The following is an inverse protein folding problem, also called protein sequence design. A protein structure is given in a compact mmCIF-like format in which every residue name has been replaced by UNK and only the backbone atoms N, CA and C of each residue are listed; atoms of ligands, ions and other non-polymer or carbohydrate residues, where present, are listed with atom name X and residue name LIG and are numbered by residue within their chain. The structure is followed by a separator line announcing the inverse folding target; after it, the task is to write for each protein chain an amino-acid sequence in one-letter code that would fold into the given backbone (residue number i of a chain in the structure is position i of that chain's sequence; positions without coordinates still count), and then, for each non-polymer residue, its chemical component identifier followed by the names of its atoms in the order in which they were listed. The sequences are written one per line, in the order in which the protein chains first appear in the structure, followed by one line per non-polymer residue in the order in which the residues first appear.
data_IF_935855805327
#
_entry.id   IF_935855805327
#
_cell.length_a   1.000
_cell.length_b   1.000
_cell.length_c   1.000
_cell.angle_alpha   90.00
_cell.angle_beta   90.00
_cell.angle_gamma   90.00
#
_symmetry.space_group_name_H-M   'P 1'
#
loop_
_entity.id
_entity.type
_entity.pdbx_description
1 polymer ?
#
# COMPACT_ATOMS: atom_id res chain seq x y z
N UNK A 1 -7.64 -36.83 -63.86
CA UNK A 1 -8.05 -36.51 -62.47
C UNK A 1 -7.00 -36.36 -61.21
N UNK A 2 -5.96 -35.59 -61.34
CA UNK A 2 -4.71 -35.65 -60.15
C UNK A 2 -4.37 -34.14 -60.19
N UNK A 3 -4.67 -33.10 -60.04
CA UNK A 3 -4.42 -31.76 -59.88
C UNK A 3 -5.54 -31.25 -59.22
N UNK A 4 -6.03 -31.66 -58.11
CA UNK A 4 -6.81 -31.20 -57.32
C UNK A 4 -6.57 -30.93 -55.96
N UNK A 5 -5.96 -32.15 -55.21
CA UNK A 5 -5.53 -32.51 -54.35
C UNK A 5 -4.34 -31.65 -53.60
N UNK A 6 -3.52 -31.03 -54.47
CA UNK A 6 -2.97 -30.13 -53.96
C UNK A 6 -2.80 -29.18 -52.87
N UNK A 7 -3.62 -28.62 -53.08
CA UNK A 7 -4.35 -27.12 -53.26
C UNK A 7 -4.71 -27.44 -51.48
N UNK A 8 -5.10 -28.12 -51.08
CA UNK A 8 -6.12 -28.29 -49.95
C UNK A 8 -4.94 -28.40 -48.58
N UNK A 9 -4.04 -29.45 -49.16
CA UNK A 9 -3.11 -29.83 -48.13
C UNK A 9 -2.37 -28.26 -47.58
N UNK A 10 -2.04 -27.42 -48.39
CA UNK A 10 -1.30 -26.10 -47.79
C UNK A 10 -2.22 -24.84 -47.08
N UNK A 11 -3.64 -25.13 -47.53
CA UNK A 11 -4.19 -24.32 -46.53
C UNK A 11 -4.93 -24.97 -45.16
N UNK A 12 -5.01 -26.66 -44.14
CA UNK A 12 -5.05 -27.04 -43.73
C UNK A 12 -3.57 -26.60 -43.02
N UNK A 13 -2.36 -26.78 -42.98
CA UNK A 13 -1.37 -26.83 -42.80
C UNK A 13 -0.96 -25.44 -42.29
N UNK A 14 -1.53 -24.24 -42.54
CA UNK A 14 -1.67 -23.18 -42.06
C UNK A 14 -2.40 -22.76 -41.31
N UNK A 15 -3.49 -23.28 -41.26
CA UNK A 15 -4.80 -23.09 -39.91
C UNK A 15 -3.96 -23.62 -38.58
N UNK A 16 -3.62 -24.93 -38.53
CA UNK A 16 -2.92 -25.76 -37.84
C UNK A 16 -1.39 -24.82 -36.76
N UNK A 17 -0.92 -24.32 -37.47
CA UNK A 17 0.50 -23.39 -37.62
C UNK A 17 -0.15 -22.36 -36.27
N UNK A 18 -1.36 -21.46 -36.27
CA UNK A 18 -1.95 -20.17 -36.14
C UNK A 18 -2.58 -20.77 -34.29
N UNK A 19 -3.21 -21.82 -34.22
CA UNK A 19 -3.68 -22.68 -33.13
C UNK A 19 -2.55 -23.05 -32.46
N UNK A 20 -2.08 -23.41 -32.44
CA UNK A 20 -0.57 -23.91 -31.73
C UNK A 20 0.30 -22.53 -30.95
N UNK A 21 0.35 -21.41 -31.22
CA UNK A 21 0.56 -20.43 -30.55
C UNK A 21 0.06 -19.68 -29.44
N UNK A 22 -1.22 -20.03 -29.35
CA UNK A 22 -2.47 -19.90 -28.14
C UNK A 22 -2.54 -20.31 -26.72
N UNK A 23 -1.30 -21.36 -27.20
CA UNK A 23 -1.52 -22.29 -25.59
C UNK A 23 -0.36 -22.34 -24.88
N UNK A 24 0.89 -21.36 -24.88
CA UNK A 24 1.95 -21.62 -24.59
C UNK A 24 2.48 -20.24 -23.79
N UNK A 25 1.18 -19.85 -22.76
CA UNK A 25 1.39 -18.56 -21.83
C UNK A 25 0.75 -19.31 -20.49
N UNK A 26 1.37 -20.02 -20.06
CA UNK A 26 1.09 -20.59 -18.42
C UNK A 26 1.69 -21.71 -17.87
N UNK A 27 2.80 -21.35 -17.56
CA UNK A 27 3.97 -22.53 -16.57
C UNK A 27 4.35 -21.53 -15.62
N UNK A 28 3.19 -21.69 -14.22
CA UNK A 28 3.52 -21.99 -12.83
C UNK A 28 5.27 -22.53 -12.48
N UNK A 29 5.58 -21.63 -11.56
CA UNK A 29 6.90 -22.02 -10.65
C UNK A 29 6.32 -23.14 -9.57
N UNK A 30 6.72 -24.45 -9.16
CA UNK A 30 6.40 -25.29 -8.33
C UNK A 30 7.91 -24.93 -7.22
N UNK A 31 7.66 -24.34 -6.30
CA UNK A 31 8.87 -24.70 -5.05
C UNK A 31 7.97 -25.16 -4.18
N UNK A 32 8.71 -26.69 -3.59
CA UNK A 32 8.39 -27.69 -2.70
C UNK A 32 8.54 -26.81 -1.08
N UNK A 33 8.12 -26.82 -0.19
CA UNK A 33 8.95 -27.21 1.13
C UNK A 33 7.54 -27.56 1.67
N UNK A 34 7.82 -29.24 2.25
CA UNK A 34 7.01 -30.20 2.94
C UNK A 34 7.69 -29.68 4.32
N UNK A 35 6.09 -29.41 4.83
CA UNK A 35 6.54 -29.52 6.93
C UNK A 35 5.45 -30.60 6.93
N UNK A 36 5.60 -31.61 7.90
CA UNK A 36 4.71 -32.18 8.63
C UNK A 36 3.62 -32.03 9.32
N UNK A 37 2.73 -32.65 9.12
CA UNK A 37 1.19 -32.39 9.30
C UNK A 37 0.99 -33.15 10.81
N UNK A 38 0.90 -32.65 11.78
CA UNK A 38 0.36 -33.41 13.24
C UNK A 38 -1.20 -33.01 13.06
N UNK A 39 -2.29 -34.04 13.64
CA UNK A 39 -3.24 -34.54 13.56
C UNK A 39 -3.98 -34.13 14.95
N UNK A 40 -4.61 -33.15 14.60
CA UNK A 40 -6.18 -33.13 15.81
C UNK A 40 -7.14 -32.87 15.44
N UNK A 41 -8.01 -33.48 16.09
CA UNK A 41 -9.33 -34.10 15.68
C UNK A 41 -10.51 -32.73 16.03
N UNK A 42 -11.47 -33.24 15.78
CA UNK A 42 -12.41 -32.00 15.43
C UNK A 42 -13.42 -31.81 16.58
N UNK A 43 -13.52 -30.60 17.20
CA UNK A 43 -14.76 -30.49 17.85
C UNK A 43 -15.68 -29.95 17.64
N UNK A 44 -16.65 -30.56 17.25
CA UNK A 44 -18.43 -30.40 16.86
C UNK A 44 -18.62 -28.92 17.45
N UNK A 45 -19.39 -28.08 16.87
CA UNK A 45 -20.01 -26.58 17.66
C UNK A 45 -21.08 -26.31 16.90
N UNK A 46 -22.05 -26.08 17.56
CA UNK A 46 -23.11 -25.73 16.60
C UNK A 46 -23.63 -24.77 15.98
N UNK A 47 -24.21 -25.20 14.55
CA UNK A 47 -24.62 -24.03 13.70
C UNK A 47 -26.12 -23.52 14.57
N UNK A 48 -25.71 -21.82 15.10
CA UNK A 48 -26.65 -21.26 15.22
C UNK A 48 -27.05 -20.27 14.10
N UNK A 49 -28.26 -20.60 13.33
CA UNK A 49 -28.33 -19.85 11.93
C UNK A 49 -29.35 -18.21 12.60
N UNK A 50 -28.53 -17.12 13.21
CA UNK A 50 -28.66 -15.90 13.37
C UNK A 50 -28.76 -15.06 11.49
N UNK A 51 -30.31 -14.62 11.40
CA UNK A 51 -30.42 -13.65 10.50
C UNK A 51 -29.41 -12.50 10.19
N UNK A 52 -29.25 -12.30 9.24
CA UNK A 52 -28.47 -11.47 8.52
C UNK A 52 -29.27 -9.91 8.72
N UNK A 53 -28.19 -9.42 10.24
CA UNK A 53 -28.06 -7.83 10.30
C UNK A 53 -26.97 -7.46 9.83
N UNK A 54 -27.16 -6.56 8.27
CA UNK A 54 -25.90 -5.92 8.39
C UNK A 54 -25.37 -5.16 9.13
N UNK A 55 -23.55 -5.30 9.40
CA UNK A 55 -23.47 -4.60 10.62
C UNK A 55 -22.81 -3.63 9.83
N UNK A 56 -24.43 -2.22 10.22
CA UNK A 56 -23.51 -1.14 10.14
C UNK A 56 -22.80 -0.58 11.29
N UNK A 57 -21.71 0.29 11.18
CA UNK A 57 -20.88 1.00 12.01
C UNK A 57 -19.32 -0.02 12.37
N UNK A 58 -18.42 0.12 11.46
CA UNK A 58 -16.96 -0.81 12.00
C UNK A 58 -16.91 0.23 13.53
N UNK A 59 -17.43 -0.66 14.54
CA UNK A 59 -17.11 0.00 16.23
C UNK A 59 -15.87 -0.06 15.99
N UNK A 60 -15.31 1.23 16.42
CA UNK A 60 -13.76 1.68 16.78
C UNK A 60 -13.13 0.98 18.08
N UNK A 61 -12.75 -0.11 17.94
CA UNK A 61 -12.33 -1.25 18.90
C UNK A 61 -11.18 -0.35 19.28
N UNK A 62 -10.66 0.11 20.44
CA UNK A 62 -9.46 0.66 21.16
C UNK A 62 -9.91 0.61 22.91
N UNK A 63 -8.81 0.19 23.60
CA UNK A 63 -8.54 0.29 25.35
C UNK A 63 -8.83 1.65 25.61
N UNK A 64 -9.48 1.44 26.60
CA UNK A 64 -9.56 3.20 27.38
C UNK A 64 -7.97 2.80 28.29
N UNK A 65 -7.45 3.95 28.16
CA UNK A 65 -5.68 4.20 29.17
C UNK A 65 -5.98 3.88 30.43
N UNK A 66 -7.42 3.79 31.22
CA UNK A 66 -7.27 4.14 32.08
C UNK A 66 -7.50 2.55 32.61
N UNK A 67 -7.62 1.32 31.88
CA UNK A 67 -7.29 0.06 32.10
C UNK A 67 -6.10 -0.90 31.70
N UNK A 68 -4.83 0.56 31.22
CA UNK A 68 -3.71 0.13 30.93
C UNK A 68 -2.58 1.36 31.23
N UNK A 69 -2.55 1.09 32.41
CA UNK A 69 -1.47 2.24 32.59
C UNK A 69 -0.04 2.20 32.53
N UNK A 70 0.82 3.15 31.94
CA UNK A 70 2.15 2.84 31.54
C UNK A 70 2.07 2.28 30.01
N UNK A 71 1.29 2.05 29.65
CA UNK A 71 0.93 1.44 28.15
C UNK A 71 0.68 3.00 26.66
N UNK A 72 1.19 3.45 26.20
CA UNK A 72 1.32 4.60 25.27
C UNK A 72 0.78 3.62 23.52
N UNK A 73 -0.57 4.09 23.98
CA UNK A 73 -1.33 3.57 22.12
C UNK A 73 -1.00 4.45 21.45
N UNK A 74 -1.52 4.04 20.46
CA UNK A 74 -1.21 4.48 18.96
C UNK A 74 -2.03 3.88 18.23
N UNK A 75 -3.22 4.85 17.03
CA UNK A 75 -4.45 4.37 16.56
C UNK A 75 -3.89 4.97 15.16
N UNK A 76 -4.33 3.62 14.16
CA UNK A 76 -4.29 3.89 12.72
C UNK A 76 -5.91 3.25 11.92
N UNK A 77 -5.75 4.45 11.00
CA UNK A 77 -7.54 3.84 10.32
C UNK A 77 -6.93 4.41 9.21
N UNK A 78 -7.60 3.71 7.95
CA UNK A 78 -7.69 3.71 6.77
C UNK A 78 -8.91 4.23 6.21
N UNK A 79 -9.26 5.16 5.32
CA UNK A 79 -10.28 5.55 5.16
C UNK A 79 -10.35 5.45 3.69
N UNK A 80 -11.60 5.00 3.26
CA UNK A 80 -11.60 5.18 1.15
C UNK A 80 -12.71 5.99 1.02
N UNK A 81 -12.92 7.50 0.41
CA UNK A 81 -14.14 8.40 0.33
C UNK A 81 -13.69 8.29 -1.59
N UNK A 82 -14.91 9.52 -2.20
CA UNK A 82 -14.92 9.57 -3.00
C UNK A 82 -14.04 10.85 -3.11
N UNK A 83 -13.57 10.98 -4.87
CA UNK A 83 -12.08 11.39 -4.80
C UNK A 83 -12.27 12.82 -4.33
N UNK A 84 -13.26 13.38 -4.44
CA UNK A 84 -13.73 14.86 -4.48
C UNK A 84 -14.14 15.14 -2.97
N UNK A 85 -14.14 14.24 -1.85
CA UNK A 85 -14.62 13.84 -0.87
C UNK A 85 -12.94 14.13 0.49
N UNK A 86 -12.18 13.43 -0.28
CA UNK A 86 -10.77 13.39 0.37
C UNK A 86 -10.60 14.55 1.24
N UNK A 87 -10.07 15.67 0.39
CA UNK A 87 -9.80 16.99 0.91
C UNK A 87 -10.65 17.69 1.95
N UNK A 88 -11.96 17.23 1.86
CA UNK A 88 -13.07 17.79 2.71
C UNK A 88 -13.44 17.02 3.59
N UNK A 89 -12.80 16.03 4.10
CA UNK A 89 -12.70 14.83 5.17
C UNK A 89 -11.42 15.55 6.18
N UNK A 90 -10.27 15.98 5.17
CA UNK A 90 -9.27 16.13 5.99
C UNK A 90 -9.37 17.58 6.63
N UNK A 91 -9.69 18.40 5.91
CA UNK A 91 -9.78 19.61 6.32
C UNK A 91 -11.02 19.91 7.58
N UNK A 92 -12.20 18.71 7.14
CA UNK A 92 -13.32 18.67 8.81
C UNK A 92 -12.69 17.81 9.94
N UNK A 93 -11.70 16.72 9.63
CA UNK A 93 -11.08 16.99 10.83
C UNK A 93 -9.64 17.37 11.61
N UNK A 94 -9.04 18.23 10.57
CA UNK A 94 -8.23 19.32 11.12
C UNK A 94 -9.19 20.49 11.85
N UNK A 95 -10.10 20.61 11.46
CA UNK A 95 -11.62 21.93 12.56
C UNK A 95 -11.78 20.71 13.20
N UNK A 96 -11.84 19.20 13.51
CA UNK A 96 -12.08 18.39 14.60
C UNK A 96 -11.06 18.70 15.87
N UNK A 97 -10.15 18.46 15.26
CA UNK A 97 -8.76 19.16 16.05
C UNK A 97 -8.82 20.04 16.98
N UNK A 98 -8.65 21.48 16.04
CA UNK A 98 -8.82 22.72 16.25
C UNK A 98 -9.96 23.22 17.49
N UNK A 99 -11.10 22.52 17.83
CA UNK A 99 -11.87 22.29 17.95
C UNK A 99 -11.66 22.32 19.71
N UNK A 100 -10.79 20.61 19.33
CA UNK A 100 -10.33 20.56 21.04
C UNK A 100 -9.36 21.45 21.91
N UNK A 101 -8.67 22.32 20.65
CA UNK A 101 -7.55 22.86 21.63
C UNK A 101 -6.43 22.75 21.47
N UNK A 102 -5.20 23.83 21.75
CA UNK A 102 -3.87 22.83 21.26
C UNK A 102 -3.22 22.56 22.12
N UNK A 103 -3.98 22.00 23.71
CA UNK A 103 -3.47 21.29 24.73
C UNK A 103 -3.89 20.03 24.76
N UNK A 104 -4.90 19.79 23.61
CA UNK A 104 -5.50 18.47 24.12
C UNK A 104 -5.32 17.87 22.65
N UNK A 105 -5.34 18.69 21.44
CA UNK A 105 -4.94 18.17 20.05
C UNK A 105 -4.33 19.07 19.36
N UNK A 106 -3.37 18.22 18.74
CA UNK A 106 -2.41 19.01 17.58
C UNK A 106 -1.90 18.15 16.04
N UNK A 107 -2.14 18.95 15.36
CA UNK A 107 -1.78 18.49 13.81
C UNK A 107 -0.41 17.94 13.70
N UNK A 108 0.23 17.27 13.84
CA UNK A 108 1.50 16.73 13.72
C UNK A 108 2.08 16.65 11.68
N UNK A 109 1.32 16.36 11.18
CA UNK A 109 1.30 16.18 9.61
C UNK A 109 0.74 16.30 8.88
N UNK A 110 0.48 16.75 7.63
CA UNK A 110 -0.87 16.54 6.33
C UNK A 110 -0.38 16.50 5.02
N UNK A 111 -0.96 15.49 4.83
CA UNK A 111 -0.40 14.91 3.78
C UNK A 111 -1.62 15.12 2.48
N UNK A 112 -0.95 15.40 1.01
CA UNK A 112 -2.26 15.39 0.17
C UNK A 112 -1.51 15.33 -1.46
N UNK A 113 -1.71 14.34 -2.20
CA UNK A 113 -1.05 13.76 -3.29
C UNK A 113 -2.14 13.82 -4.07
N UNK A 114 -2.19 14.08 -5.42
CA UNK A 114 -3.25 14.16 -6.46
C UNK A 114 -2.12 13.35 -7.72
N UNK A 115 -2.45 12.40 -8.35
CA UNK A 115 -1.16 12.16 -9.86
C UNK A 115 -2.69 12.78 -10.97
N UNK A 116 -2.16 13.13 -11.73
CA UNK A 116 -3.04 13.40 -12.81
C UNK A 116 -3.84 11.72 -13.15
N UNK A 117 -5.29 11.79 -13.08
CA UNK A 117 -6.06 11.30 -13.55
C UNK A 117 -5.69 9.50 -12.78
N UNK A 118 -4.82 9.52 -11.24
CA UNK A 118 -4.02 8.82 -10.54
C UNK A 118 -5.20 8.73 -9.21
N UNK A 119 -4.48 7.75 -8.69
CA UNK A 119 -4.76 7.61 -7.29
C UNK A 119 -4.71 8.79 -6.00
N UNK A 120 -5.86 9.14 -5.44
CA UNK A 120 -5.57 10.33 -4.78
C UNK A 120 -4.63 9.46 -3.28
N UNK A 121 -4.05 10.11 -2.71
CA UNK A 121 -2.34 9.78 -1.22
C UNK A 121 -2.44 11.02 -0.81
N UNK A 122 -3.57 10.63 0.68
CA UNK A 122 -3.43 11.71 1.38
C UNK A 122 -3.64 10.95 3.16
N UNK A 123 -3.15 11.40 3.80
CA UNK A 123 -2.94 11.03 5.54
C UNK A 123 -2.93 12.63 6.28
N UNK A 124 -3.33 12.31 7.44
CA UNK A 124 -2.90 13.28 8.70
C UNK A 124 -2.91 12.40 9.99
N UNK A 125 -2.04 13.43 10.76
CA UNK A 125 -1.31 12.75 11.78
C UNK A 125 -1.98 13.34 12.78
N UNK A 126 -2.25 13.10 13.98
CA UNK A 126 -2.73 14.02 15.47
C UNK A 126 -2.21 13.27 16.73
N UNK A 127 -2.09 14.00 17.14
CA UNK A 127 -1.72 13.70 18.76
C UNK A 127 -2.15 14.18 19.70
N UNK A 128 -2.78 13.66 20.32
CA UNK A 128 -4.39 14.00 20.85
C UNK A 128 -4.03 13.59 22.22
N UNK A 129 -4.76 13.96 23.23
CA UNK A 129 -5.01 14.10 25.00
C UNK A 129 -5.40 12.48 24.48
N UNK A 130 -4.69 11.41 25.33
CA UNK A 130 -5.07 9.93 25.50
C UNK A 130 -6.53 9.80 25.73
N UNK A 131 -7.01 10.69 26.62
CA UNK A 131 -8.23 10.54 27.38
C UNK A 131 -9.62 10.55 26.02
N UNK A 132 -9.39 11.35 25.37
CA UNK A 132 -9.91 11.83 23.86
C UNK A 132 -9.45 11.17 22.79
N UNK A 133 -8.59 10.43 22.71
CA UNK A 133 -7.99 9.36 21.61
C UNK A 133 -9.28 9.11 20.53
N UNK A 134 -9.65 8.11 21.74
CA UNK A 134 -10.95 7.00 21.21
C UNK A 134 -12.13 7.79 20.84
N UNK A 135 -12.52 8.67 21.49
CA UNK A 135 -13.76 9.85 21.04
C UNK A 135 -13.39 10.29 19.89
N UNK A 136 -12.43 10.88 19.74
CA UNK A 136 -11.63 11.59 18.20
C UNK A 136 -12.06 10.53 17.33
N UNK A 137 -11.41 9.35 17.35
CA UNK A 137 -11.45 8.59 16.54
C UNK A 137 -12.65 8.06 16.10
N UNK A 138 -13.64 7.49 16.80
CA UNK A 138 -15.38 7.41 16.50
C UNK A 138 -15.69 8.60 15.86
N UNK A 139 -15.44 9.93 16.31
CA UNK A 139 -16.18 11.11 15.73
C UNK A 139 -15.17 10.89 14.24
N UNK A 140 -13.96 10.68 13.87
CA UNK A 140 -13.72 10.96 12.68
C UNK A 140 -14.16 10.34 11.45
N UNK A 141 -14.57 8.70 12.07
CA UNK A 141 -15.21 7.28 11.24
C UNK A 141 -16.92 7.90 11.15
N UNK A 142 -17.32 8.74 12.00
CA UNK A 142 -18.95 8.94 11.84
C UNK A 142 -18.93 9.90 10.69
N UNK A 143 -18.09 10.84 10.58
CA UNK A 143 -17.74 11.75 9.82
C UNK A 143 -17.39 11.37 8.39
N UNK A 144 -16.25 10.67 8.24
CA UNK A 144 -16.36 9.78 6.93
C UNK A 144 -17.29 8.79 6.33
N UNK A 145 -17.95 8.74 7.36
CA UNK A 145 -19.34 8.07 6.89
C UNK A 145 -20.49 8.83 6.68
N UNK A 146 -20.59 9.81 7.15
CA UNK A 146 -20.98 11.39 6.73
C UNK A 146 -20.84 11.73 4.89
N UNK A 147 -19.49 11.49 4.99
CA UNK A 147 -18.98 11.44 3.52
C UNK A 147 -19.06 10.75 2.23
N UNK A 148 -20.22 9.67 2.52
CA UNK A 148 -20.18 8.37 1.61
C UNK A 148 -19.00 7.58 1.27
N UNK A 149 -17.97 7.81 2.56
CA UNK A 149 -16.68 6.82 3.03
C UNK A 149 -16.57 6.03 3.94
N UNK A 150 -16.04 4.88 4.15
CA UNK A 150 -15.97 3.65 4.48
C UNK A 150 -14.76 3.37 4.86
N UNK A 151 -14.81 3.01 6.30
CA UNK A 151 -13.29 2.54 7.56
C UNK A 151 -12.96 1.21 6.30
N UNK A 152 -11.85 1.20 6.23
CA UNK A 152 -11.12 -0.07 5.29
C UNK A 152 -10.24 -0.71 6.44
N UNK A 153 -9.43 -0.26 7.16
CA UNK A 153 -8.91 -0.57 8.35
C UNK A 153 -8.89 0.39 9.24
N UNK A 154 -8.61 -0.10 11.03
CA UNK A 154 -8.74 0.19 12.54
C UNK A 154 -7.88 -0.89 13.03
N UNK A 155 -6.49 -0.08 13.24
CA UNK A 155 -5.75 -1.02 14.19
C UNK A 155 -5.34 0.08 15.26
N UNK A 156 -5.29 -0.94 16.70
CA UNK A 156 -4.90 -0.13 18.12
C UNK A 156 -3.53 -0.34 18.54
N UNK A 157 -2.52 -0.35 18.07
CA UNK A 157 -1.58 -0.74 19.19
C UNK A 157 -0.83 -0.35 20.33
N UNK A 158 -0.79 -1.19 21.43
CA UNK A 158 -0.22 -0.53 22.80
C UNK A 158 1.46 -0.60 22.68
N UNK A 159 2.25 0.56 23.43
CA UNK A 159 3.82 0.00 24.21
C UNK A 159 3.57 -0.08 25.21
N UNK A 160 4.23 -0.41 26.48
CA UNK A 160 4.01 -0.60 27.37
C UNK A 160 5.60 0.02 27.70
N UNK A 161 5.74 0.92 27.99
CA UNK A 161 6.92 2.85 28.24
C UNK A 161 7.06 2.80 29.58
N UNK A 162 5.80 2.94 30.58
CA UNK A 162 5.67 2.54 31.96
C UNK A 162 6.50 1.69 33.07
N UNK A 163 7.24 0.54 32.25
CA UNK A 163 8.26 -0.26 32.59
C UNK A 163 10.08 0.13 32.90
N UNK A 164 9.60 0.59 31.33
CA UNK A 164 10.68 1.51 31.04
C UNK A 164 11.12 2.43 31.95
N UNK A 165 10.10 3.48 32.21
CA UNK A 165 10.19 4.69 33.01
C UNK A 165 10.51 4.31 34.26
N UNK A 166 10.10 3.21 35.16
CA UNK A 166 10.19 2.52 36.57
C UNK A 166 11.79 2.16 36.06
N UNK A 167 12.13 1.50 35.46
CA UNK A 167 13.76 1.35 35.44
C UNK A 167 14.67 2.47 35.23
N UNK A 168 14.71 3.20 34.35
CA UNK A 168 15.23 4.58 34.21
C UNK A 168 15.52 5.39 35.92
N UNK A 169 14.33 5.28 36.36
CA UNK A 169 13.97 5.71 37.95
C UNK A 169 15.19 5.34 39.06
N UNK A 170 14.71 4.24 38.86
CA UNK A 170 15.81 3.10 39.59
C UNK A 170 16.95 3.33 39.37
N UNK A 171 17.23 3.05 38.01
CA UNK A 171 18.90 3.19 37.87
C UNK A 171 19.73 4.74 37.82
N UNK A 172 18.69 5.67 37.82
CA UNK A 172 19.24 7.14 37.92
C UNK A 172 19.42 7.22 39.63
N UNK A 173 18.53 6.69 40.66
CA UNK A 173 18.69 6.70 42.24
C UNK A 173 20.02 5.97 42.54
N UNK A 174 20.19 4.84 41.84
CA UNK A 174 21.42 4.08 41.85
C UNK A 174 22.63 4.84 41.21
N UNK A 175 22.58 5.46 40.56
CA UNK A 175 23.76 6.23 39.73
C UNK A 175 24.19 7.13 40.49
N UNK A 176 23.10 7.82 41.02
CA UNK A 176 23.24 9.01 42.28
C UNK A 176 23.51 9.24 43.45
N UNK A 177 23.42 7.77 43.94
CA UNK A 177 23.38 7.43 45.37
C UNK A 177 25.46 6.54 45.01
N UNK A 178 25.86 6.60 44.00
CA UNK A 178 27.08 6.24 43.59
C UNK A 178 28.04 7.50 43.42
N UNK A 179 27.51 8.36 42.56
CA UNK A 179 27.90 9.82 42.31
C UNK A 179 28.30 10.92 43.96
N UNK A 180 27.09 10.69 44.29
CA UNK A 180 27.32 11.02 45.79
C UNK A 180 28.55 10.58 46.91
N UNK A 181 28.67 9.35 46.67
CA UNK A 181 30.09 8.33 47.48
C UNK A 181 31.07 8.89 46.80
N UNK A 182 31.36 8.85 45.29
CA UNK A 182 32.11 9.45 44.86
C UNK A 182 33.01 11.25 45.41
N UNK A 183 31.65 12.11 45.26
CA UNK A 183 31.62 13.27 45.36
C UNK A 183 32.21 13.55 47.17
N UNK A 184 31.47 12.90 48.03
CA UNK A 184 32.04 12.71 49.24
C UNK A 184 33.68 12.26 49.72
N UNK A 185 34.20 11.43 48.53
CA UNK A 185 35.24 10.95 48.97
C UNK A 185 36.41 11.78 48.21
N UNK A 186 36.07 12.54 47.02
CA UNK A 186 36.69 14.00 46.57
C UNK A 186 36.92 15.29 47.58
N UNK A 187 36.28 15.25 48.67
CA UNK A 187 36.23 15.73 49.75
C UNK A 187 37.22 15.83 50.70
N UNK A 188 37.36 14.53 50.84
CA UNK A 188 38.29 13.89 51.78
C UNK A 188 40.08 13.97 51.47
N UNK A 189 40.79 14.61 52.36
CA UNK A 189 41.96 15.01 52.65
C UNK A 189 43.20 14.10 52.37
N UNK A 190 44.08 14.14 51.77
CA UNK A 190 44.63 12.86 51.16
C UNK A 190 44.90 12.35 50.22
N UNK A 191 44.10 12.50 49.33
CA UNK A 191 43.94 12.05 48.22
C UNK A 191 45.08 12.38 46.83
N UNK A 192 45.74 11.36 46.52
CA UNK A 192 47.04 11.91 45.06
C UNK A 192 46.02 12.39 44.00
N UNK A 193 46.69 13.10 43.39
CA UNK A 193 46.57 13.99 42.47
C UNK A 193 45.91 12.81 41.12
N UNK A 194 46.30 11.57 41.01
CA UNK A 194 45.87 10.76 39.91
C UNK A 194 44.77 10.35 40.55
N UNK A 195 44.70 9.34 41.72
CA UNK A 195 43.21 9.39 42.59
C UNK A 195 42.06 10.32 42.07
N UNK A 196 42.45 11.68 42.42
CA UNK A 196 42.03 12.81 42.19
C UNK A 196 41.05 12.51 40.92
N UNK A 197 42.02 12.60 39.74
CA UNK A 197 41.81 12.69 38.37
C UNK A 197 40.78 11.33 38.05
N UNK A 198 41.23 10.21 38.62
CA UNK A 198 40.51 9.22 38.23
C UNK A 198 38.88 9.45 38.63
N UNK A 199 38.60 9.33 40.17
CA UNK A 199 37.77 9.58 40.78
C UNK A 199 36.90 11.08 39.95
N UNK A 200 37.28 12.03 39.56
CA UNK A 200 36.53 13.00 38.48
C UNK A 200 36.10 12.43 37.15
N UNK A 201 36.92 11.97 36.58
CA UNK A 201 36.38 11.07 35.61
C UNK A 201 35.22 10.02 35.88
N UNK A 202 35.75 8.80 36.76
CA UNK A 202 34.52 8.13 37.41
C UNK A 202 33.25 9.17 37.34
N UNK A 203 33.30 9.93 38.00
CA UNK A 203 31.80 11.18 38.62
C UNK A 203 31.25 12.29 37.11
N UNK A 204 32.36 12.15 36.13
CA UNK A 204 32.16 12.40 34.86
C UNK A 204 31.18 11.52 33.98
N UNK A 205 31.53 10.21 34.18
CA UNK A 205 30.73 9.19 33.58
C UNK A 205 29.56 8.85 34.10
N UNK A 206 29.08 8.99 35.43
CA UNK A 206 27.99 8.67 36.01
C UNK A 206 27.25 9.64 35.54
N UNK A 207 27.60 10.83 35.38
CA UNK A 207 26.70 12.29 34.98
C UNK A 207 26.11 12.29 33.52
N UNK A 208 27.03 11.53 33.26
CA UNK A 208 26.55 11.40 31.46
C UNK A 208 25.70 10.29 31.28
N UNK A 209 25.61 9.40 32.10
CA UNK A 209 24.76 8.17 32.24
C UNK A 209 23.43 8.08 32.90
N UNK A 210 23.43 9.36 34.06
CA UNK A 210 21.98 9.78 34.07
C UNK A 210 21.41 10.72 33.44
N UNK A 211 22.02 11.67 32.88
CA UNK A 211 21.64 12.21 31.11
C UNK A 211 20.94 11.66 30.34
N UNK A 212 21.30 10.39 30.22
CA UNK A 212 21.21 9.37 29.31
C UNK A 212 19.66 9.05 29.75
N UNK A 213 19.85 8.21 31.14
CA UNK A 213 18.54 7.67 31.84
C UNK A 213 16.90 9.26 31.95
N UNK A 214 17.71 10.52 32.21
CA UNK A 214 16.86 11.31 32.17
C UNK A 214 16.27 11.20 30.85
N UNK A 215 16.71 11.37 29.98
CA UNK A 215 16.43 11.52 28.64
C UNK A 215 15.27 10.39 28.06
N UNK A 216 16.06 8.97 28.01
CA UNK A 216 14.83 7.96 28.10
C UNK A 216 13.61 7.86 29.05
N UNK A 217 13.43 8.67 30.26
CA UNK A 217 12.53 8.94 30.97
C UNK A 217 11.02 9.95 30.49
N UNK A 218 12.08 10.90 29.81
CA UNK A 218 11.32 12.23 29.21
C UNK A 218 10.29 11.60 27.58
N UNK A 219 11.10 11.41 27.33
CA UNK A 219 10.61 9.99 25.99
C UNK A 219 9.06 9.36 26.47
N UNK A 220 9.68 8.82 27.37
CA UNK A 220 8.86 7.76 27.66
C UNK A 220 7.48 8.65 28.53
N UNK A 221 7.44 9.83 29.11
CA UNK A 221 6.81 10.14 29.51
C UNK A 221 5.76 11.18 28.26
N UNK A 222 6.49 11.77 27.57
CA UNK A 222 6.27 12.17 26.00
C UNK A 222 5.35 11.51 25.32
N UNK A 223 5.27 9.90 25.47
CA UNK A 223 4.71 8.83 25.32
C UNK A 223 3.11 8.67 25.26
N UNK A 224 2.98 8.91 26.72
CA UNK A 224 2.13 9.22 27.31
C UNK A 224 1.39 9.92 27.88
N UNK A 225 1.81 11.24 27.44
CA UNK A 225 1.37 12.29 27.49
C UNK A 225 0.29 12.42 25.82
N UNK A 226 0.42 12.12 25.07
CA UNK A 226 -0.21 12.34 23.54
C UNK A 226 0.16 11.16 22.93
N UNK A 227 -1.35 10.74 22.59
CA UNK A 227 -1.73 9.34 21.27
C UNK A 227 -1.40 9.73 20.20
N UNK A 228 -0.53 9.47 19.49
CA UNK A 228 -0.70 9.12 17.55
C UNK A 228 -2.00 8.20 17.18
N UNK A 229 -2.63 9.37 16.57
CA UNK A 229 -4.25 8.95 15.71
C UNK A 229 -3.75 9.57 14.44
N UNK A 230 -3.37 8.43 13.73
CA UNK A 230 -3.06 8.36 12.30
C UNK A 230 -4.02 8.30 11.18
N UNK A 231 -4.22 8.61 10.26
CA UNK A 231 -5.19 8.62 9.00
C UNK A 231 -5.10 8.73 7.78
N UNK A 232 -5.24 7.57 7.52
CA UNK A 232 -4.84 7.74 5.78
C UNK A 232 -5.99 7.67 4.65
N UNK A 233 -6.33 8.14 3.74
CA UNK A 233 -7.43 8.18 2.62
C UNK A 233 -6.65 8.12 1.58
N UNK A 234 -7.97 7.06 0.86
CA UNK A 234 -7.71 6.30 -0.27
C UNK A 234 -8.81 6.88 -1.15
N UNK A 235 -8.55 7.49 -2.24
CA UNK A 235 -9.65 8.06 -3.19
C UNK A 235 -10.43 6.30 -3.66
N UNK A 236 -11.73 6.98 -4.36
CA UNK A 236 -12.66 5.71 -4.88
C UNK A 236 -12.15 5.80 -5.93
N UNK A 237 -11.32 5.35 -6.41
CA UNK A 237 -10.25 5.14 -7.78
C UNK A 237 -11.18 3.80 -8.35
N UNK A 238 -12.25 3.57 -8.54
CA UNK A 238 -12.98 2.84 -9.38
C UNK A 238 -12.29 2.59 -10.12
N UNK A 239 -12.08 1.60 -10.93
CA UNK A 239 -11.53 0.79 -12.27
C UNK A 239 -11.63 2.15 -13.36
N UNK A 240 -10.41 2.75 -13.75
CA UNK A 240 -10.30 3.82 -14.27
C UNK A 240 -11.52 3.73 -15.17
N UNK A 241 -12.36 5.18 -15.34
CA UNK A 241 -13.45 5.11 -16.18
C UNK A 241 -15.34 4.39 -15.29
N UNK A 242 -14.68 4.02 -14.18
CA UNK A 242 -15.89 3.31 -13.84
C UNK A 242 -16.70 4.35 -12.29
N UNK A 243 -17.57 5.02 -12.75
CA UNK A 243 -18.33 5.95 -11.86
C UNK A 243 -19.19 4.87 -10.85
N UNK A 244 -19.54 4.37 -9.91
CA UNK A 244 -20.77 4.03 -9.82
C UNK A 244 -21.37 4.55 -9.34
N UNK A 245 -21.99 6.15 -9.47
CA UNK A 245 -22.80 6.62 -9.53
C UNK A 245 -23.96 7.21 -10.58
N UNK A 246 -22.87 6.57 -12.24
CA UNK A 246 -23.34 6.53 -13.22
C UNK A 246 -23.01 5.04 -13.87
N UNK A 247 -23.74 4.21 -13.21
CA UNK A 247 -23.07 3.23 -14.25
C UNK A 247 -22.84 2.62 -15.56
N UNK A 248 -23.76 3.02 -16.23
CA UNK A 248 -24.26 3.26 -17.54
C UNK A 248 -23.55 3.94 -18.50
N UNK A 249 -22.94 5.28 -17.97
CA UNK A 249 -22.42 6.19 -18.80
C UNK A 249 -21.11 5.98 -18.60
N UNK A 250 -20.60 5.10 -17.15
CA UNK A 250 -19.22 5.18 -16.86
C UNK A 250 -18.49 4.03 -18.06
N UNK A 251 -19.54 2.59 -17.67
CA UNK A 251 -19.60 1.20 -19.07
C UNK A 251 -19.45 1.86 -20.45
N UNK A 252 -20.26 2.49 -20.85
CA UNK A 252 -20.15 3.54 -22.24
C UNK A 252 -19.09 4.17 -22.46
N UNK A 253 -18.48 5.06 -21.62
CA UNK A 253 -16.99 5.62 -21.87
C UNK A 253 -15.52 4.31 -21.68
N UNK A 254 -15.79 3.72 -20.54
CA UNK A 254 -14.82 2.91 -21.19
C UNK A 254 -14.62 1.61 -21.96
N UNK A 255 -15.89 1.23 -22.38
CA UNK A 255 -15.96 0.94 -23.95
C UNK A 255 -15.70 1.66 -25.41
N UNK A 256 -15.64 3.08 -24.75
CA UNK A 256 -15.54 4.33 -26.00
C UNK A 256 -13.29 3.97 -26.09
N UNK A 257 -13.08 4.15 -24.99
CA UNK A 257 -11.64 3.95 -24.59
C UNK A 257 -10.91 2.73 -25.44
N UNK A 258 -11.76 1.55 -24.99
CA UNK A 258 -11.81 0.37 -25.63
C UNK A 258 -11.62 0.31 -26.74
N UNK A 259 -12.33 0.96 -27.40
CA UNK A 259 -13.00 0.87 -28.74
C UNK A 259 -11.45 1.67 -29.89
N UNK A 260 -11.33 3.02 -28.81
CA UNK A 260 -10.21 3.87 -28.91
C UNK A 260 -8.92 2.96 -29.65
N UNK A 261 -8.56 2.21 -28.14
CA UNK A 261 -7.27 1.57 -28.44
C UNK A 261 -7.01 0.32 -29.38
N UNK A 262 -8.58 -0.67 -29.13
CA UNK A 262 -8.66 -1.33 -30.44
C UNK A 262 -8.05 -0.74 -31.78
N UNK A 263 -9.04 0.50 -32.34
CA UNK A 263 -8.62 0.93 -33.72
C UNK A 263 -7.17 1.60 -33.59
N UNK A 264 -6.56 2.28 -32.68
CA UNK A 264 -5.16 2.50 -32.47
C UNK A 264 -4.08 1.20 -32.85
N UNK A 265 -4.48 0.18 -32.26
CA UNK A 265 -3.69 -1.16 -32.92
C UNK A 265 -4.02 -1.76 -34.32
N UNK A 266 -5.14 -1.96 -34.41
CA UNK A 266 -5.45 -2.17 -35.83
C UNK A 266 -4.71 -0.92 -37.32
N UNK A 267 -4.86 0.56 -37.13
CA UNK A 267 -3.90 0.93 -37.59
C UNK A 267 -2.34 0.98 -37.77
N UNK A 268 -1.99 0.76 -36.38
CA UNK A 268 -0.38 0.43 -36.14
C UNK A 268 -0.22 -1.04 -36.89
N UNK A 269 -1.09 -1.65 -36.90
CA UNK A 269 -0.58 -2.78 -37.46
C UNK A 269 -0.91 -3.09 -39.12
N UNK A 270 -1.90 -1.93 -39.12
CA UNK A 270 -2.09 -1.85 -40.93
C UNK A 270 -0.85 -0.59 -41.51
N UNK A 271 0.32 -0.09 -40.44
CA UNK A 271 0.62 0.62 -40.78
C UNK A 271 2.13 -0.11 -41.33
N UNK A 272 2.64 -0.74 -40.27
CA UNK A 272 3.54 -2.26 -40.54
C UNK A 272 3.43 -3.22 -41.87
N UNK A 273 2.09 -3.06 -42.13
CA UNK A 273 1.73 -4.46 -42.87
C UNK A 273 1.44 -3.68 -44.68
N UNK A 274 1.62 -2.38 -44.38
CA UNK A 274 1.25 -1.84 -45.87
C UNK A 274 2.32 -1.47 -46.68
N UNK A 275 3.89 -1.45 -46.18
CA UNK A 275 4.63 -1.41 -46.66
C UNK A 275 5.46 -2.61 -47.52
N UNK A 276 5.35 -3.74 -46.86
CA UNK A 276 5.06 -5.66 -46.86
C UNK A 276 4.20 -5.49 -48.17
N UNK A 277 2.84 -5.21 -47.81
CA UNK A 277 2.03 -5.54 -48.64
C UNK A 277 2.53 -4.86 -50.09
N UNK A 278 2.54 -3.91 -49.86
CA UNK A 278 3.06 -3.01 -51.40
C UNK A 278 3.78 -3.73 -52.56
N UNK A 279 5.29 -3.60 -51.38
CA UNK A 279 6.56 -4.92 -51.99
C UNK A 279 5.85 -6.30 -52.83
N UNK A 280 5.27 -6.82 -51.76
CA UNK A 280 5.08 -8.32 -52.37
C UNK A 280 3.83 -8.16 -53.61
N UNK A 281 2.76 -6.89 -53.62
CA UNK A 281 2.37 -6.83 -54.40
C UNK A 281 2.94 -6.10 -55.97
N UNK A 282 3.66 -5.45 -55.79
CA UNK A 282 4.63 -5.20 -57.04
C UNK A 282 5.57 -6.47 -57.35
N UNK A 283 5.76 -7.15 -56.77
CA UNK A 283 6.53 -8.21 -56.98
C UNK A 283 6.25 -9.63 -57.61
N UNK A 284 4.28 -9.32 -57.04
CA UNK A 284 3.79 -10.47 -58.25
C UNK A 284 3.16 -9.65 -59.02
N UNK A 285 3.12 -8.17 -59.49
CA UNK A 285 2.75 -7.80 -60.80
C UNK A 285 3.90 -7.66 -61.73
N UNK A 286 5.03 -7.86 -61.28
CA UNK A 286 6.24 -7.92 -62.00
C UNK A 286 6.56 -8.96 -62.36
N UNK A 287 6.40 -10.00 -61.56
CA UNK A 287 6.46 -11.54 -62.02
C UNK A 287 4.90 -11.84 -62.92
N UNK A 288 4.74 -11.03 -63.28
CA UNK A 288 2.85 -11.38 -63.68
C UNK A 288 3.06 -11.12 -65.12
N UNK A 289 3.64 -9.91 -65.06
CA UNK A 289 4.15 -9.02 -66.74
C UNK A 289 5.36 -9.62 -67.33
N UNK A 290 6.26 -10.14 -66.86
CA UNK A 290 7.11 -10.65 -66.97
C UNK A 290 6.60 -12.24 -67.85
N UNK A 291 6.00 -12.61 -66.76
CA UNK A 291 5.44 -14.33 -67.32
C UNK A 291 4.12 -14.11 -68.52
N UNK A 292 3.64 -12.51 -68.83
CA UNK A 292 2.94 -12.57 -69.85
C UNK A 292 3.54 -12.20 -71.18
N UNK A 293 4.66 -11.50 -70.88
CA UNK A 293 5.38 -11.05 -72.13
C UNK A 293 6.38 -12.27 -72.89
N UNK A 294 7.17 -12.99 -72.04
CA UNK A 294 7.74 -14.04 -72.34
C UNK A 294 7.11 -15.44 -72.28
N UNK A 295 5.64 -15.90 -72.51
CA UNK A 295 5.18 -16.88 -72.96
C UNK A 295 4.34 -17.00 -73.86
N UNK A 296 4.71 -16.29 -75.09
CA UNK A 296 3.86 -16.52 -76.50
C UNK A 296 4.46 -17.32 -77.04
N UNK A 297 5.05 -18.26 -77.46
CA UNK A 297 5.33 -19.58 -77.92
C UNK A 297 4.35 -19.78 -78.48
N UNK A 298 4.25 -19.80 -79.66
CA UNK A 298 2.57 -20.34 -80.84
C UNK A 298 3.77 -21.79 -80.95
N UNK A 299 2.71 -23.04 -80.65
CA UNK A 299 2.33 -24.06 -81.33
C UNK A 299 2.61 -24.41 -82.59
N UNK A 300 3.64 -24.59 -83.06
CA UNK A 300 3.72 -24.96 -84.79
C UNK A 300 2.83 -25.95 -84.90
N UNK A 301 2.20 -26.04 -86.01
CA UNK A 301 1.37 -27.12 -86.17
C UNK A 301 2.21 -27.91 -87.19
N UNK A 302 2.51 -29.27 -87.30
CA UNK A 302 3.05 -29.98 -88.54
C UNK A 302 2.04 -30.37 -89.14
N UNK A 303 1.94 -30.56 -90.58
CA UNK A 303 1.40 -30.77 -91.64
C UNK A 303 1.39 -31.92 -91.92
N UNK A 304 0.51 -32.87 -92.55
CA UNK A 304 0.51 -33.95 -93.42
C UNK A 304 0.70 -35.29 -92.76
#
# INVERSE_FOLDING_TARGET
MRRLESKNIHRLSFIAIVAALALAGCSKADGDAEVAAEAAAPAEAASDSATGSVPNAASVTGADPSVAPGVAFTYDFAFRLPDDQVSVAQDRHVEACARLGRNRCRVANIHYTRKDDGPIDASLNFLVDPALARSFARDAVDLVAGLDGELTNSQVGGVDVGTGIDASQRLSANLGGDLDRIEHRLTQPGLSAAERAELQQQAGSLRGDMRGEEAGRREGEARLAATPVNFTYVGNTGIAGYDSSRPFASALAASGDSLGAAGAFVLMLAGIALPWALMLGGLIFGWRWIRRRFVTVKPSTPDA
#
